data_IF_499254941250
#
_entry.id   IF_499254941250
#
_cell.length_a   1.000
_cell.length_b   1.000
_cell.length_c   1.000
_cell.angle_alpha   90.00
_cell.angle_beta   90.00
_cell.angle_gamma   90.00
#
_symmetry.space_group_name_H-M   'P 1'
#
loop_
_entity.id
_entity.type
_entity.pdbx_description
1 polymer ?
#
# COMPACT_ATOMS: atom_id res chain seq x y z
N UNK A 1 -31.55 83.16 -26.35
CA UNK A 1 -31.24 82.05 -27.46
C UNK A 1 -30.19 80.97 -27.82
N UNK A 2 -29.25 81.33 -27.81
CA UNK A 2 -27.83 80.39 -28.45
C UNK A 2 -27.82 79.84 -27.02
N UNK A 3 -27.75 80.19 -26.07
CA UNK A 3 -27.08 79.20 -25.24
C UNK A 3 -28.58 78.00 -24.57
N UNK A 4 -29.84 78.39 -24.88
CA UNK A 4 -30.84 77.50 -25.17
C UNK A 4 -29.77 75.93 -25.90
N UNK A 5 -29.80 76.78 -27.52
CA UNK A 5 -29.48 75.74 -28.39
C UNK A 5 -28.12 74.74 -28.39
N UNK A 6 -27.25 75.56 -27.29
CA UNK A 6 -26.00 74.76 -26.82
C UNK A 6 -26.49 73.69 -26.17
N UNK A 7 -26.91 73.55 -25.03
CA UNK A 7 -27.73 72.76 -23.94
C UNK A 7 -28.45 71.88 -24.54
N UNK A 8 -29.15 72.11 -25.40
CA UNK A 8 -30.21 71.03 -25.99
C UNK A 8 -29.27 69.89 -27.24
N UNK A 9 -28.00 70.77 -28.03
CA UNK A 9 -27.32 69.95 -28.78
C UNK A 9 -26.58 69.09 -27.61
N UNK A 10 -26.11 69.45 -26.51
CA UNK A 10 -25.19 68.50 -25.65
C UNK A 10 -26.04 67.48 -25.12
N UNK A 11 -27.12 67.91 -24.78
CA UNK A 11 -27.89 67.08 -24.39
C UNK A 11 -28.53 65.85 -25.35
N UNK A 12 -28.70 65.81 -26.46
CA UNK A 12 -28.82 64.88 -27.82
C UNK A 12 -27.59 64.22 -27.95
N UNK A 13 -26.54 64.77 -28.21
CA UNK A 13 -25.51 64.12 -27.99
C UNK A 13 -25.15 63.19 -27.17
N UNK A 14 -25.02 63.65 -25.82
CA UNK A 14 -25.13 62.27 -24.34
C UNK A 14 -26.62 61.20 -25.08
N UNK A 15 -27.47 61.16 -24.94
CA UNK A 15 -28.36 60.80 -25.60
C UNK A 15 -28.26 59.30 -26.22
N UNK A 16 -27.55 60.36 -27.40
CA UNK A 16 -27.22 59.17 -28.89
C UNK A 16 -26.01 58.43 -28.70
N UNK A 17 -24.85 59.20 -27.22
CA UNK A 17 -23.53 58.38 -27.44
C UNK A 17 -24.29 57.01 -26.10
N UNK A 18 -24.99 57.10 -25.30
CA UNK A 18 -26.06 55.36 -24.85
C UNK A 18 -27.13 54.63 -25.63
N UNK A 19 -27.66 55.47 -26.79
CA UNK A 19 -27.86 54.28 -27.50
C UNK A 19 -26.53 53.84 -28.51
N UNK A 20 -25.82 54.26 -28.45
CA UNK A 20 -24.75 53.14 -29.23
C UNK A 20 -23.73 52.03 -28.35
N UNK A 21 -24.26 52.23 -26.94
CA UNK A 21 -23.79 51.18 -26.08
C UNK A 21 -24.61 50.42 -25.70
N UNK A 22 -24.73 49.42 -27.03
CA UNK A 22 -25.74 48.65 -26.53
C UNK A 22 -24.92 47.22 -27.08
N UNK A 23 -24.00 46.82 -26.46
CA UNK A 23 -23.36 45.37 -26.90
C UNK A 23 -24.27 44.28 -27.18
N UNK A 24 -24.03 44.14 -28.87
CA UNK A 24 -24.69 42.90 -29.47
C UNK A 24 -24.46 41.34 -28.67
N UNK A 25 -25.60 41.11 -28.65
CA UNK A 25 -25.25 39.54 -28.05
C UNK A 25 -24.29 38.74 -28.51
N UNK A 26 -22.97 38.64 -27.38
CA UNK A 26 -21.53 37.87 -28.04
C UNK A 26 -22.87 36.66 -28.08
N UNK A 27 -22.76 35.83 -29.35
CA UNK A 27 -22.87 34.28 -28.75
C UNK A 27 -22.19 33.93 -28.01
N UNK A 28 -22.74 33.40 -26.93
CA UNK A 28 -22.53 32.42 -25.71
C UNK A 28 -22.04 31.37 -26.60
N UNK A 29 -20.51 31.14 -26.92
CA UNK A 29 -20.26 29.91 -27.46
C UNK A 29 -20.05 29.02 -25.96
N UNK A 30 -21.46 28.12 -25.97
CA UNK A 30 -21.72 27.06 -25.01
C UNK A 30 -20.20 26.72 -24.57
N UNK A 31 -19.87 27.06 -24.10
CA UNK A 31 -18.36 26.37 -22.91
C UNK A 31 -18.89 24.91 -23.41
N UNK A 32 -17.84 23.80 -23.61
CA UNK A 32 -18.09 22.15 -24.05
C UNK A 32 -18.22 22.29 -22.47
N UNK A 33 -19.96 21.77 -22.39
CA UNK A 33 -20.01 21.03 -21.11
C UNK A 33 -19.06 20.26 -21.00
N UNK A 34 -18.23 20.12 -19.95
CA UNK A 34 -17.40 19.16 -20.27
C UNK A 34 -18.13 17.90 -19.60
N UNK A 35 -18.45 17.15 -20.58
CA UNK A 35 -19.01 15.75 -20.41
C UNK A 35 -17.82 15.31 -19.44
N UNK A 36 -18.65 14.75 -18.40
CA UNK A 36 -18.18 14.05 -16.95
C UNK A 36 -17.91 12.74 -17.85
N UNK A 37 -16.41 12.50 -17.83
CA UNK A 37 -15.51 11.61 -18.60
C UNK A 37 -16.14 10.67 -17.36
N UNK A 38 -17.47 9.62 -17.65
CA UNK A 38 -17.47 8.30 -16.88
C UNK A 38 -16.24 7.54 -16.74
N UNK A 39 -15.80 7.46 -15.25
CA UNK A 39 -14.34 6.77 -15.52
C UNK A 39 -14.87 5.51 -15.86
N UNK A 40 -13.70 5.17 -17.00
CA UNK A 40 -13.04 4.12 -17.91
C UNK A 40 -12.61 3.21 -16.82
N UNK A 41 -12.40 1.63 -16.92
CA UNK A 41 -11.85 0.92 -16.55
C UNK A 41 -10.07 0.94 -16.80
N UNK A 42 -10.08 1.73 -18.25
CA UNK A 42 -8.57 2.00 -18.39
C UNK A 42 -8.41 3.24 -16.82
N UNK A 43 -8.78 4.31 -16.38
CA UNK A 43 -8.62 4.68 -15.32
C UNK A 43 -8.31 4.12 -14.02
N UNK A 44 -8.76 2.83 -13.75
CA UNK A 44 -8.28 2.33 -12.71
C UNK A 44 -6.96 1.64 -12.74
N UNK A 45 -6.53 1.99 -11.81
CA UNK A 45 -5.04 1.44 -12.27
C UNK A 45 -5.02 -0.03 -11.87
N UNK A 46 -4.49 -1.11 -12.51
CA UNK A 46 -4.58 -2.79 -12.07
C UNK A 46 -4.04 -2.41 -10.44
N UNK A 47 -5.36 -3.65 -9.69
CA UNK A 47 -4.90 -4.01 -8.73
C UNK A 47 -3.98 -4.71 -8.02
N UNK A 48 -3.03 -4.34 -7.22
CA UNK A 48 -1.79 -5.31 -7.62
C UNK A 48 -2.06 -6.65 -6.64
N UNK A 49 -1.77 -7.42 -7.40
CA UNK A 49 -1.86 -8.69 -6.79
C UNK A 49 -1.51 -9.29 -5.43
N UNK A 50 -0.61 -8.61 -5.25
CA UNK A 50 0.25 -8.72 -3.53
C UNK A 50 0.58 -7.73 -3.14
N UNK A 51 0.23 -7.04 -2.00
CA UNK A 51 0.91 -5.18 -1.56
C UNK A 51 1.44 -5.82 -0.23
N UNK A 52 2.12 -5.26 0.34
CA UNK A 52 2.74 -5.02 1.36
C UNK A 52 2.56 -3.68 1.79
N UNK A 53 2.32 -3.44 3.16
CA UNK A 53 2.45 -2.13 3.60
C UNK A 53 3.28 -2.20 4.60
N UNK A 54 4.47 -1.04 4.49
CA UNK A 54 4.84 -1.04 5.81
C UNK A 54 4.87 0.49 6.64
N UNK A 55 4.83 0.36 8.11
CA UNK A 55 4.79 1.49 9.21
C UNK A 55 6.60 1.91 8.50
N UNK A 56 6.41 3.56 8.91
CA UNK A 56 7.99 3.93 8.73
C UNK A 56 9.41 3.28 9.38
N UNK A 57 9.04 2.63 10.42
CA UNK A 57 10.27 2.61 10.82
C UNK A 57 10.81 1.02 10.42
N UNK A 58 10.00 0.55 8.96
CA UNK A 58 10.32 -0.89 8.37
C UNK A 58 10.90 -0.34 6.83
N UNK A 59 10.39 1.32 6.81
CA UNK A 59 10.79 1.82 5.91
C UNK A 59 12.91 1.06 4.98
N UNK A 60 13.34 1.56 6.13
CA UNK A 60 14.88 0.99 5.75
C UNK A 60 14.88 -0.33 5.94
N UNK A 61 14.07 -1.27 5.68
CA UNK A 61 14.37 -2.78 5.65
C UNK A 61 14.13 -2.94 4.01
N UNK A 62 13.27 -2.34 3.44
CA UNK A 62 12.26 -2.38 1.80
C UNK A 62 13.05 -1.33 1.13
N UNK A 63 13.79 -0.68 1.57
CA UNK A 63 14.79 0.42 0.96
C UNK A 63 15.74 -0.23 0.10
N UNK A 64 15.83 -0.08 -1.37
CA UNK A 64 16.30 -0.77 -2.58
C UNK A 64 17.62 0.26 -2.02
N UNK A 65 18.28 1.28 -1.54
CA UNK A 65 19.48 2.27 -1.21
C UNK A 65 19.77 1.61 -0.46
N UNK A 66 19.62 0.97 1.03
CA UNK A 66 20.01 0.56 2.26
C UNK A 66 20.51 -1.05 2.23
N UNK A 67 20.62 -1.71 0.54
CA UNK A 67 20.95 -3.40 1.07
C UNK A 67 19.32 -3.90 0.79
N UNK A 68 18.31 -3.26 0.97
CA UNK A 68 16.87 -4.34 0.74
C UNK A 68 16.88 -5.46 1.04
N UNK A 69 17.27 -5.67 2.11
CA UNK A 69 17.64 -7.37 2.87
C UNK A 69 16.33 -7.88 2.56
N UNK A 70 14.80 -7.45 2.97
CA UNK A 70 13.61 -7.69 2.82
C UNK A 70 13.39 -8.31 1.84
N UNK A 71 13.75 -7.22 0.39
CA UNK A 71 13.61 -7.35 -0.81
C UNK A 71 14.06 -8.55 -1.56
N UNK A 72 15.60 -8.89 -0.99
CA UNK A 72 16.32 -10.16 -1.57
C UNK A 72 15.51 -11.42 -1.21
N UNK A 73 15.03 -11.26 0.18
CA UNK A 73 14.48 -12.11 0.75
C UNK A 73 13.17 -13.03 0.01
N UNK A 74 12.82 -11.82 -0.52
CA UNK A 74 11.29 -11.75 -0.60
C UNK A 74 11.41 -12.52 -2.79
N UNK A 75 12.40 -12.27 -3.45
CA UNK A 75 12.90 -12.21 -4.24
C UNK A 75 12.91 -13.86 -4.33
N UNK A 76 13.97 -14.19 -3.42
CA UNK A 76 14.17 -15.61 -3.07
C UNK A 76 13.28 -16.97 -2.81
N UNK A 77 12.04 -16.23 -1.96
CA UNK A 77 11.31 -17.19 -1.67
C UNK A 77 10.09 -17.38 -2.73
N UNK A 78 9.87 -16.27 -3.57
CA UNK A 78 9.13 -16.39 -5.13
C UNK A 78 10.05 -17.34 -6.00
N UNK A 79 11.21 -17.27 -6.53
CA UNK A 79 11.84 -18.51 -6.81
C UNK A 79 11.86 -19.96 -6.04
N UNK A 80 12.00 -20.19 -4.90
CA UNK A 80 11.58 -21.05 -4.35
C UNK A 80 10.51 -21.86 -4.51
N UNK A 81 9.57 -20.75 -4.28
CA UNK A 81 8.31 -21.35 -4.91
C UNK A 81 7.85 -21.24 -5.98
N UNK A 82 8.40 -20.71 -6.70
CA UNK A 82 7.92 -21.18 -8.18
C UNK A 82 8.52 -22.30 -8.71
N UNK A 83 9.62 -23.15 -7.99
CA UNK A 83 10.45 -24.40 -8.11
C UNK A 83 9.56 -25.32 -7.65
N UNK A 84 8.97 -25.28 -6.73
CA UNK A 84 7.95 -26.21 -5.97
C UNK A 84 6.12 -26.50 -6.80
N UNK A 85 5.93 -25.39 -6.79
CA UNK A 85 4.63 -25.35 -7.31
C UNK A 85 4.33 -25.47 -8.85
N UNK A 86 5.56 -24.93 -9.83
CA UNK A 86 5.56 -24.93 -11.21
C UNK A 86 5.20 -23.81 -11.82
N UNK A 87 4.68 -22.31 -11.16
CA UNK A 87 4.00 -21.02 -11.75
C UNK A 87 4.94 -20.14 -10.74
N UNK A 88 4.77 -19.05 -11.17
CA UNK A 88 5.39 -17.67 -10.58
C UNK A 88 4.65 -16.90 -9.77
N UNK A 89 4.68 -16.52 -8.96
CA UNK A 89 3.82 -15.90 -8.18
C UNK A 89 3.91 -14.67 -8.37
N UNK A 90 2.95 -13.53 -8.62
CA UNK A 90 2.94 -12.14 -9.11
C UNK A 90 4.44 -11.45 -8.38
N UNK A 91 4.56 -10.35 -8.76
CA UNK A 91 5.77 -9.58 -7.67
C UNK A 91 4.72 -8.89 -6.47
N UNK A 92 5.95 -8.27 -5.46
CA UNK A 92 5.06 -7.93 -4.42
C UNK A 92 5.43 -6.35 -4.53
N UNK A 93 4.37 -5.72 -4.50
CA UNK A 93 4.27 -4.42 -4.23
C UNK A 93 4.61 -3.75 -2.89
N UNK A 94 5.51 -3.21 -2.95
CA UNK A 94 5.33 -2.55 -1.21
C UNK A 94 5.37 -1.17 -1.23
N UNK A 95 4.91 -0.35 -0.62
CA UNK A 95 4.39 1.17 0.32
C UNK A 95 4.36 1.09 1.31
N UNK A 96 4.87 2.02 1.40
CA UNK A 96 4.58 2.71 3.07
C UNK A 96 2.87 3.23 3.23
N UNK A 97 2.61 2.98 4.40
CA UNK A 97 1.54 3.32 4.97
C UNK A 97 2.01 4.32 6.16
N UNK A 98 1.59 5.57 6.80
CA UNK A 98 1.53 6.39 7.55
C UNK A 98 0.45 6.30 8.48
N UNK A 99 -1.14 5.65 7.88
CA UNK A 99 -1.71 5.42 9.22
C UNK A 99 -1.42 4.07 10.18
N UNK A 100 -0.69 2.86 9.28
CA UNK A 100 0.08 1.75 10.15
C UNK A 100 0.76 2.24 11.42
N UNK A 101 0.66 1.41 12.38
CA UNK A 101 1.78 1.54 13.45
C UNK A 101 2.70 1.41 12.85
N UNK A 102 4.18 2.59 13.57
CA UNK A 102 5.24 2.91 13.27
C UNK A 102 6.35 1.08 13.00
N UNK A 103 5.97 0.18 13.61
CA UNK A 103 6.48 -1.08 13.27
C UNK A 103 5.17 -2.13 12.65
N UNK A 104 4.57 -1.57 12.38
CA UNK A 104 3.35 -2.44 11.77
C UNK A 104 3.78 -2.44 10.33
N UNK A 105 2.89 -3.42 10.12
CA UNK A 105 2.88 -4.25 8.47
C UNK A 105 1.66 -5.14 7.96
N UNK A 106 1.31 -4.73 6.87
CA UNK A 106 -0.31 -5.03 6.54
C UNK A 106 0.35 -6.00 4.89
N UNK A 107 0.01 -7.20 5.04
CA UNK A 107 -0.01 -7.95 3.27
C UNK A 107 -1.39 -7.89 2.51
N UNK A 108 -1.82 -7.77 1.22
CA UNK A 108 -2.88 -7.63 0.90
C UNK A 108 -2.97 -8.35 -0.32
N UNK A 109 -3.67 -9.20 -0.31
CA UNK A 109 -3.98 -9.72 -1.62
C UNK A 109 -5.24 -9.72 -2.03
N UNK A 110 -5.35 -8.80 -3.92
CA UNK A 110 -6.05 -8.23 -4.47
C UNK A 110 -6.47 -7.16 -3.88
N UNK A 111 -5.94 -6.30 -2.98
CA UNK A 111 -6.68 -5.39 -2.16
C UNK A 111 -7.23 -5.41 -0.66
N UNK A 112 -7.68 -6.89 -0.53
CA UNK A 112 -7.63 -7.31 1.06
C UNK A 112 -6.65 -7.93 1.58
N UNK A 113 -6.79 -7.39 2.89
CA UNK A 113 -5.91 -7.69 3.93
C UNK A 113 -5.82 -9.25 4.40
N UNK A 114 -5.09 -10.06 4.35
CA UNK A 114 -5.01 -11.18 4.47
C UNK A 114 -3.79 -11.47 5.54
N UNK A 115 -2.99 -10.36 5.95
CA UNK A 115 -2.04 -10.63 7.50
C UNK A 115 -1.82 -9.41 8.00
N UNK A 116 -1.67 -8.85 9.69
CA UNK A 116 -1.50 -7.56 9.69
C UNK A 116 -0.47 -8.51 11.03
N UNK A 117 0.90 -7.26 11.20
CA UNK A 117 1.30 -8.02 12.71
C UNK A 117 2.59 -6.62 12.88
N UNK A 118 3.14 -6.77 13.54
CA UNK A 118 4.47 -5.73 14.06
C UNK A 118 5.74 -6.38 14.17
N UNK A 119 6.66 -5.70 13.64
CA UNK A 119 7.73 -5.88 13.64
C UNK A 119 8.73 -4.66 13.98
N UNK A 120 9.96 -5.57 14.75
CA UNK A 120 10.87 -4.80 15.35
C UNK A 120 12.48 -4.83 14.80
N UNK A 121 12.80 -3.92 13.58
CA UNK A 121 14.02 -4.14 13.46
C UNK A 121 15.47 -4.01 14.66
N UNK A 122 16.27 -4.96 14.28
CA UNK A 122 17.27 -5.36 14.76
C UNK A 122 16.96 -6.26 16.14
N UNK A 123 16.02 -6.51 16.25
CA UNK A 123 14.69 -7.57 17.59
C UNK A 123 15.17 -8.96 16.94
N UNK A 124 15.11 -9.99 17.87
CA UNK A 124 14.99 -11.22 17.33
C UNK A 124 13.67 -12.10 17.56
N UNK A 125 13.43 -12.62 17.40
CA UNK A 125 11.25 -13.00 17.57
C UNK A 125 11.97 -14.71 18.03
N UNK A 126 11.87 -14.80 19.77
CA UNK A 126 11.83 -15.94 20.67
C UNK A 126 10.57 -16.61 20.37
N UNK A 127 10.23 -17.41 19.58
CA UNK A 127 8.67 -18.31 19.52
C UNK A 127 9.14 -19.67 20.15
N UNK A 128 7.57 -19.48 21.06
CA UNK A 128 8.19 -20.86 22.12
C UNK A 128 7.64 -21.48 21.41
N UNK A 129 8.25 -23.32 21.50
CA UNK A 129 7.86 -24.38 20.64
C UNK A 129 6.64 -25.13 22.10
N UNK A 130 6.66 -24.64 22.85
CA UNK A 130 5.82 -25.19 23.72
C UNK A 130 6.53 -25.39 24.84
N UNK A 131 7.51 -26.08 25.22
CA UNK A 131 8.49 -26.11 26.24
C UNK A 131 9.66 -25.70 26.42
N UNK A 132 9.73 -24.38 27.68
CA UNK A 132 10.78 -23.81 27.49
C UNK A 132 11.04 -23.31 29.30
N UNK A 133 12.24 -23.53 29.24
CA UNK A 133 12.90 -23.78 30.67
C UNK A 133 12.67 -21.95 31.87
N UNK A 134 12.53 -21.32 30.95
CA UNK A 134 12.18 -20.12 31.65
C UNK A 134 11.57 -18.71 30.74
N UNK A 135 11.05 -17.62 31.36
CA UNK A 135 10.59 -16.72 30.92
C UNK A 135 12.15 -15.67 30.18
N UNK A 136 12.00 -14.94 29.16
CA UNK A 136 12.64 -13.92 28.73
C UNK A 136 12.09 -12.60 28.78
N UNK A 137 12.93 -11.58 29.08
CA UNK A 137 12.15 -10.00 28.74
C UNK A 137 12.37 -9.81 27.11
N UNK A 138 10.86 -9.34 26.65
CA UNK A 138 10.63 -8.09 25.48
C UNK A 138 9.02 -7.98 25.24
N UNK A 139 8.92 -7.94 24.39
CA UNK A 139 7.52 -7.94 24.19
C UNK A 139 6.57 -9.00 23.58
N UNK A 140 5.77 -9.24 24.05
CA UNK A 140 4.74 -10.25 23.78
C UNK A 140 4.12 -10.53 22.42
N UNK A 141 4.19 -10.91 21.98
CA UNK A 141 3.37 -11.21 20.54
C UNK A 141 2.98 -12.55 19.80
N UNK A 142 2.58 -13.04 18.93
CA UNK A 142 2.25 -14.29 17.79
C UNK A 142 3.34 -14.33 17.10
N UNK A 143 3.88 -15.61 16.60
CA UNK A 143 4.42 -16.27 15.36
C UNK A 143 3.49 -16.20 14.25
N UNK A 144 3.92 -15.11 13.48
CA UNK A 144 2.84 -14.85 12.26
C UNK A 144 2.38 -15.93 11.32
N UNK A 145 3.60 -16.84 10.86
CA UNK A 145 3.50 -17.94 10.08
C UNK A 145 2.19 -19.19 10.91
N UNK A 146 2.83 -19.44 12.29
CA UNK A 146 1.96 -20.52 13.08
C UNK A 146 0.99 -20.49 14.45
N UNK A 147 1.26 -18.92 14.66
CA UNK A 147 0.43 -18.30 15.52
C UNK A 147 0.42 -18.91 17.09
N UNK A 148 2.21 -19.62 17.26
CA UNK A 148 2.58 -19.34 18.47
C UNK A 148 2.64 -18.16 19.35
N UNK A 149 3.50 -18.67 20.32
CA UNK A 149 2.88 -17.68 21.10
C UNK A 149 4.86 -17.31 21.38
N UNK A 150 5.04 -16.14 20.91
CA UNK A 150 6.53 -15.20 20.80
C UNK A 150 6.46 -14.23 21.68
N UNK A 151 7.94 -13.81 21.83
CA UNK A 151 8.61 -13.09 22.78
C UNK A 151 9.59 -11.93 21.24
N UNK A 152 9.58 -10.74 21.10
CA UNK A 152 10.31 -10.06 20.56
C UNK A 152 11.24 -9.61 21.53
N UNK A 153 12.39 -9.91 21.09
CA UNK A 153 13.44 -10.07 22.55
C UNK A 153 15.10 -8.95 21.39
N UNK A 154 15.70 -7.80 22.30
CA UNK A 154 16.95 -7.81 21.94
C UNK A 154 17.93 -8.73 21.49
N UNK A 155 18.51 -8.33 20.61
CA UNK A 155 19.96 -9.00 20.36
C UNK A 155 20.59 -9.90 21.15
N UNK A 156 21.12 -8.98 22.53
CA UNK A 156 21.87 -9.98 23.33
C UNK A 156 21.40 -10.66 23.89
N UNK A 157 20.11 -11.08 23.95
CA UNK A 157 19.26 -12.08 24.70
C UNK A 157 19.05 -13.20 23.77
N UNK A 158 19.43 -12.96 22.31
CA UNK A 158 19.43 -14.42 21.92
C UNK A 158 19.90 -15.83 22.68
N UNK A 159 21.18 -15.81 22.52
CA UNK A 159 21.83 -16.69 23.31
C UNK A 159 21.16 -17.57 24.81
N UNK A 160 20.58 -16.26 25.27
CA UNK A 160 19.69 -16.68 26.41
C UNK A 160 18.11 -17.80 25.95
N UNK A 161 17.64 -17.11 25.28
CA UNK A 161 16.83 -17.44 24.88
C UNK A 161 16.99 -18.80 23.99
N UNK A 162 18.12 -19.25 23.36
CA UNK A 162 17.95 -20.38 22.89
C UNK A 162 18.50 -21.44 24.04
N UNK A 163 18.95 -20.95 24.83
CA UNK A 163 19.36 -22.20 26.12
C UNK A 163 18.12 -22.27 27.00
N UNK A 164 17.40 -21.35 27.00
CA UNK A 164 15.38 -22.23 27.95
C UNK A 164 14.69 -22.46 26.25
N UNK A 165 15.43 -22.96 25.25
CA UNK A 165 14.69 -23.84 24.53
C UNK A 165 13.23 -23.20 23.52
N UNK A 166 13.69 -21.32 23.44
CA UNK A 166 13.26 -20.27 22.65
C UNK A 166 14.12 -20.91 20.76
N UNK A 167 12.88 -21.20 19.96
CA UNK A 167 13.35 -20.81 18.62
C UNK A 167 13.50 -18.89 18.53
N UNK A 168 14.89 -18.81 19.00
CA UNK A 168 15.46 -17.32 18.44
C UNK A 168 15.68 -16.78 16.69
N UNK A 169 14.78 -16.13 15.87
CA UNK A 169 14.99 -16.15 14.72
C UNK A 169 14.62 -14.54 13.94
N UNK A 170 15.76 -14.07 13.30
CA UNK A 170 15.54 -12.86 12.99
C UNK A 170 14.32 -11.94 12.09
N UNK A 171 14.41 -11.04 12.36
CA UNK A 171 13.05 -10.38 12.07
C UNK A 171 12.78 -10.86 10.28
N UNK A 172 13.42 -10.85 9.55
CA UNK A 172 13.58 -11.12 8.19
C UNK A 172 13.02 -12.19 8.13
N UNK A 173 13.82 -13.20 8.98
CA UNK A 173 13.20 -14.67 8.59
C UNK A 173 12.24 -14.86 9.52
N UNK A 174 11.17 -14.42 10.14
CA UNK A 174 9.90 -14.22 10.94
C UNK A 174 9.22 -13.76 9.86
N UNK A 175 9.47 -12.99 9.08
CA UNK A 175 8.54 -12.09 7.70
C UNK A 175 8.67 -13.29 6.58
N UNK A 176 9.62 -13.89 6.47
CA UNK A 176 9.64 -14.90 5.54
C UNK A 176 9.27 -16.10 5.84
N UNK A 177 9.08 -16.42 6.80
CA UNK A 177 8.14 -17.60 7.15
C UNK A 177 6.29 -17.65 6.44
N UNK A 178 6.11 -15.62 7.30
CA UNK A 178 4.74 -15.16 6.71
C UNK A 178 4.32 -14.89 5.03
N UNK A 179 5.45 -14.37 5.09
CA UNK A 179 5.43 -14.87 2.78
C UNK A 179 5.09 -15.58 2.50
N UNK A 180 5.41 -16.79 3.40
CA UNK A 180 5.53 -18.44 2.50
C UNK A 180 4.34 -18.99 2.75
N UNK A 181 3.46 -18.46 4.20
CA UNK A 181 2.53 -18.79 4.38
C UNK A 181 1.40 -18.32 3.28
N UNK A 182 1.42 -16.93 2.96
CA UNK A 182 0.74 -16.35 2.34
C UNK A 182 0.67 -16.71 0.56
N UNK A 183 1.92 -17.17 0.44
CA UNK A 183 2.12 -17.84 -1.03
C UNK A 183 1.74 -18.97 -0.65
N UNK A 184 1.69 -19.61 -0.44
CA UNK A 184 1.11 -21.03 -0.36
C UNK A 184 -0.59 -21.00 -0.30
N UNK A 185 -1.16 -19.86 0.53
CA UNK A 185 -2.64 -19.81 0.19
C UNK A 185 -2.76 -19.15 -1.05
N UNK A 186 -1.95 -18.68 -1.35
CA UNK A 186 -2.66 -18.00 -3.04
C UNK A 186 -1.93 -19.18 -3.98
N UNK A 187 -1.35 -20.03 -3.64
CA UNK A 187 -1.14 -21.45 -4.72
C UNK A 187 -2.35 -22.31 -4.51
N UNK A 188 -2.70 -22.37 -3.41
CA UNK A 188 -4.04 -23.48 -3.03
C UNK A 188 -5.16 -22.82 -4.06
N UNK A 189 -5.45 -21.66 -3.90
CA UNK A 189 -6.51 -20.91 -4.53
C UNK A 189 -6.34 -20.54 -5.88
N UNK A 190 -5.17 -20.45 -6.46
CA UNK A 190 -4.66 -20.93 -7.89
C UNK A 190 -4.93 -22.19 -8.34
N UNK A 191 -4.86 -23.28 -7.93
CA UNK A 191 -5.01 -24.67 -7.95
C UNK A 191 -6.50 -24.99 -8.02
N UNK A 192 -6.99 -24.50 -7.20
CA UNK A 192 -8.34 -24.85 -6.89
C UNK A 192 -9.24 -23.91 -8.25
N UNK A 193 -9.17 -22.66 -8.44
CA UNK A 193 -9.68 -22.20 -9.53
C UNK A 193 -9.11 -22.63 -11.46
N UNK A 194 -7.93 -22.88 -10.95
CA UNK A 194 -7.77 -24.36 -12.15
C UNK A 194 -8.47 -25.14 -11.99
N UNK A 195 -8.58 -26.50 -11.21
CA UNK A 195 -9.62 -27.25 -11.13
C UNK A 195 -11.24 -27.01 -11.51
N UNK A 196 -12.07 -25.86 -10.85
CA UNK A 196 -12.79 -25.04 -11.57
C UNK A 196 -13.30 -24.90 -13.52
N UNK A 197 -12.15 -24.93 -13.72
CA UNK A 197 -12.08 -24.62 -15.33
C UNK A 197 -12.37 -23.11 -15.58
N UNK A 198 -12.58 -22.40 -14.24
CA UNK A 198 -12.56 -21.11 -14.91
C UNK A 198 -11.21 -20.29 -15.29
N UNK A 199 -11.14 -18.95 -16.01
CA UNK A 199 -10.04 -18.37 -16.56
C UNK A 199 -9.21 -17.67 -15.31
N UNK A 200 -8.26 -17.48 -15.15
CA UNK A 200 -7.74 -16.80 -14.26
C UNK A 200 -7.57 -15.49 -15.05
N UNK A 201 -8.46 -14.46 -14.30
CA UNK A 201 -7.93 -12.90 -14.58
C UNK A 201 -6.60 -12.69 -14.56
#
# INVERSE_FOLDING_TARGET
LLIACTLAYVAWRMLDGQRRAIPAPVPVVAAPVAESQEASWSDVAPLDVLGLEVGYRLIPLVDKGQDGELLRRIRGIRKKFAQEVGFLVSPVHIRDNLELKPNGYRILLKGVEVGIGEAFPGHYLAINPGRVAGTIPGTPTKDPAFGLPAIWIEAGLREQAQAFGYNALLLTTALEGEARTVAQVVAALAKEVRASGQPVP
#
